data_IF_789610336431
#
_entry.id   IF_789610336431
#
_cell.length_a   1.000
_cell.length_b   1.000
_cell.length_c   1.000
_cell.angle_alpha   90.00
_cell.angle_beta   90.00
_cell.angle_gamma   90.00
#
_symmetry.space_group_name_H-M   'P 1'
#
loop_
_entity.id
_entity.type
_entity.pdbx_description
1 polymer ?
#
# COMPACT_ATOMS: atom_id res chain seq x y z
N UNK A 1 30.85 -23.23 -69.32
CA UNK A 1 29.81 -22.77 -69.11
C UNK A 1 29.00 -23.41 -67.74
N UNK A 2 29.49 -23.46 -66.62
CA UNK A 2 28.63 -23.65 -65.74
C UNK A 2 27.82 -22.74 -65.50
N UNK A 3 26.25 -22.84 -65.14
CA UNK A 3 25.27 -22.33 -64.95
C UNK A 3 25.14 -21.90 -63.73
N UNK A 4 25.71 -20.50 -63.01
CA UNK A 4 25.20 -20.93 -61.42
C UNK A 4 23.96 -20.58 -61.16
N UNK A 5 22.80 -21.59 -60.24
CA UNK A 5 21.48 -20.94 -59.97
C UNK A 5 21.90 -19.80 -59.35
N UNK A 6 20.07 -19.36 -59.64
CA UNK A 6 19.68 -17.86 -58.80
C UNK A 6 19.82 -18.45 -57.14
N UNK A 7 20.72 -17.50 -56.75
CA UNK A 7 20.07 -17.47 -55.22
C UNK A 7 18.45 -17.37 -54.52
N UNK A 8 17.63 -18.23 -54.11
CA UNK A 8 16.83 -17.82 -53.90
C UNK A 8 16.57 -16.38 -52.71
N UNK A 9 15.12 -15.17 -53.23
CA UNK A 9 15.08 -14.61 -51.92
C UNK A 9 14.95 -15.00 -50.62
N UNK A 10 15.90 -14.67 -49.30
CA UNK A 10 15.35 -14.91 -48.23
C UNK A 10 14.67 -13.95 -47.86
N UNK A 11 13.10 -14.82 -48.06
CA UNK A 11 12.06 -13.75 -47.48
C UNK A 11 12.41 -13.83 -45.78
N UNK A 12 12.48 -12.92 -45.02
CA UNK A 12 12.41 -12.74 -43.60
C UNK A 12 11.07 -13.23 -42.97
N UNK A 13 11.62 -14.06 -41.59
CA UNK A 13 10.43 -14.31 -41.37
C UNK A 13 9.55 -13.66 -41.10
N UNK A 14 7.78 -13.56 -40.79
CA UNK A 14 6.70 -12.76 -40.51
C UNK A 14 7.50 -12.11 -38.67
N UNK A 15 8.07 -13.14 -38.20
CA UNK A 15 8.30 -12.68 -36.59
C UNK A 15 9.46 -11.74 -36.51
N UNK A 16 10.60 -11.70 -37.63
CA UNK A 16 11.72 -10.70 -37.61
C UNK A 16 11.26 -9.97 -38.62
N UNK A 17 10.09 -10.01 -38.99
CA UNK A 17 9.91 -8.24 -39.98
C UNK A 17 8.63 -7.91 -38.40
N UNK A 18 7.94 -8.12 -37.84
CA UNK A 18 7.56 -7.36 -36.82
C UNK A 18 9.18 -6.90 -35.34
N UNK A 19 9.47 -8.00 -35.89
CA UNK A 19 10.61 -7.65 -34.38
C UNK A 19 11.82 -6.14 -34.73
N UNK A 20 11.71 -6.20 -36.41
CA UNK A 20 12.35 -5.04 -36.97
C UNK A 20 12.04 -4.00 -36.96
N UNK A 21 10.47 -3.80 -36.58
CA UNK A 21 9.48 -2.99 -36.75
C UNK A 21 9.19 -2.66 -35.65
N UNK A 22 9.99 -1.02 -35.35
CA UNK A 22 9.49 -0.76 -33.78
C UNK A 22 8.55 -0.23 -33.65
N UNK A 23 7.11 0.32 -34.66
CA UNK A 23 5.86 0.62 -34.31
C UNK A 23 5.21 -0.55 -34.06
N UNK A 24 5.23 -1.66 -34.64
CA UNK A 24 5.07 -2.89 -34.58
C UNK A 24 4.90 -3.31 -32.86
N UNK A 25 6.34 -3.85 -33.01
CA UNK A 25 7.21 -4.60 -31.50
C UNK A 25 6.70 -3.43 -30.33
N UNK A 26 6.86 -2.12 -30.69
CA UNK A 26 6.02 -1.51 -29.27
C UNK A 26 4.47 -1.53 -28.94
N UNK A 27 3.49 -1.77 -30.31
CA UNK A 27 2.19 -1.93 -30.27
C UNK A 27 2.14 -3.34 -29.30
N UNK A 28 2.69 -3.93 -29.69
CA UNK A 28 3.03 -5.58 -28.60
C UNK A 28 3.32 -5.52 -27.69
N UNK A 29 4.49 -4.80 -27.24
CA UNK A 29 4.92 -4.93 -26.25
C UNK A 29 4.51 -3.92 -24.53
N UNK A 30 3.62 -2.29 -25.37
CA UNK A 30 3.30 -1.58 -24.46
C UNK A 30 2.03 -2.73 -24.09
N UNK A 31 1.48 -3.78 -23.89
CA UNK A 31 0.35 -4.55 -23.77
C UNK A 31 0.92 -5.74 -22.76
N UNK A 32 2.18 -5.89 -22.76
CA UNK A 32 2.69 -6.32 -21.16
C UNK A 32 2.93 -5.74 -20.24
N UNK A 33 3.16 -6.36 -19.17
CA UNK A 33 2.86 -6.10 -17.33
C UNK A 33 4.52 -5.51 -17.85
N UNK A 34 4.92 -4.71 -16.97
CA UNK A 34 6.52 -3.98 -16.77
C UNK A 34 7.33 -5.11 -16.22
N UNK A 35 7.31 -6.33 -15.36
CA UNK A 35 7.71 -6.98 -15.16
C UNK A 35 8.62 -7.99 -16.13
N UNK A 36 7.67 -8.54 -17.40
CA UNK A 36 7.67 -9.17 -18.45
C UNK A 36 9.14 -8.18 -19.28
N UNK A 37 8.43 -6.84 -19.63
CA UNK A 37 9.03 -5.88 -19.72
C UNK A 37 10.49 -5.77 -19.53
N UNK A 38 10.84 -5.96 -18.17
CA UNK A 38 12.02 -5.68 -17.41
C UNK A 38 12.87 -6.49 -18.09
N UNK A 39 12.65 -8.27 -17.89
CA UNK A 39 13.19 -9.12 -18.65
C UNK A 39 13.34 -9.04 -20.04
N UNK A 40 12.44 -8.78 -20.60
CA UNK A 40 12.49 -8.57 -22.15
C UNK A 40 13.87 -7.57 -22.78
N UNK A 41 14.16 -6.90 -21.64
CA UNK A 41 15.85 -6.11 -22.29
C UNK A 41 16.44 -6.57 -21.94
N UNK A 42 16.49 -8.22 -21.77
CA UNK A 42 17.54 -8.76 -22.00
C UNK A 42 17.84 -9.54 -23.46
N UNK A 43 16.70 -8.94 -24.08
CA UNK A 43 16.54 -10.26 -25.15
C UNK A 43 17.36 -9.55 -26.44
N UNK A 44 17.76 -8.18 -26.67
CA UNK A 44 18.00 -7.60 -27.92
C UNK A 44 18.58 -6.59 -27.13
N UNK A 45 19.87 -5.53 -28.29
CA UNK A 45 19.94 -4.13 -27.64
C UNK A 45 18.83 -3.52 -28.48
N UNK A 46 18.07 -4.07 -29.56
CA UNK A 46 17.12 -2.84 -29.72
C UNK A 46 15.97 -2.78 -29.21
N UNK A 47 15.68 -3.92 -28.12
CA UNK A 47 14.45 -4.24 -27.54
C UNK A 47 14.90 -3.41 -26.12
N UNK A 48 16.27 -3.59 -25.34
CA UNK A 48 16.47 -2.83 -24.42
C UNK A 48 16.26 -1.28 -24.86
N UNK A 49 17.15 -0.66 -26.11
CA UNK A 49 16.67 0.66 -26.36
C UNK A 49 15.55 1.00 -26.23
N UNK A 50 14.20 0.15 -27.26
CA UNK A 50 12.86 0.46 -27.36
C UNK A 50 12.25 0.95 -25.81
N UNK A 51 12.13 -0.43 -24.79
CA UNK A 51 11.91 -0.64 -23.86
C UNK A 51 12.47 0.22 -22.87
N UNK A 52 13.41 0.54 -22.74
CA UNK A 52 14.26 1.63 -22.03
C UNK A 52 13.70 3.44 -22.26
N UNK A 53 13.41 3.65 -23.62
CA UNK A 53 13.16 5.14 -24.16
C UNK A 53 11.86 5.70 -23.76
N UNK A 54 11.84 6.79 -23.32
CA UNK A 54 10.66 7.66 -22.78
C UNK A 54 9.19 7.45 -23.23
N UNK A 55 9.50 7.98 -24.39
CA UNK A 55 8.13 7.89 -25.39
C UNK A 55 7.58 6.14 -25.52
N UNK A 56 8.38 4.90 -25.18
CA UNK A 56 7.86 3.59 -24.94
C UNK A 56 7.10 3.54 -23.27
N UNK A 57 8.07 4.23 -22.08
CA UNK A 57 7.06 4.12 -20.75
C UNK A 57 6.13 5.00 -20.50
N UNK A 58 6.18 6.32 -21.31
CA UNK A 58 4.84 6.88 -21.19
C UNK A 58 3.69 6.29 -22.30
N UNK A 59 3.84 5.67 -23.49
CA UNK A 59 2.81 4.83 -23.68
C UNK A 59 2.23 3.90 -23.10
N UNK A 60 3.19 2.88 -22.43
CA UNK A 60 3.04 2.00 -21.52
C UNK A 60 2.39 2.56 -19.89
N UNK A 61 2.48 3.63 -19.75
CA UNK A 61 2.01 3.68 -18.69
C UNK A 61 0.44 4.69 -18.70
N UNK A 62 0.41 5.08 -19.77
CA UNK A 62 -1.01 5.21 -20.06
C UNK A 62 -1.95 4.32 -20.57
N UNK A 63 -1.07 3.69 -21.28
CA UNK A 63 -2.52 2.04 -21.91
C UNK A 63 -2.75 1.22 -20.59
N UNK A 64 -1.84 1.22 -19.81
CA UNK A 64 -2.19 0.18 -18.43
C UNK A 64 -2.26 1.31 -16.83
N UNK A 65 -3.25 2.16 -17.09
CA UNK A 65 -3.84 2.82 -15.97
C UNK A 65 -3.97 2.97 -14.90
N UNK A 66 -4.35 1.10 -14.56
CA UNK A 66 -4.79 0.56 -13.38
C UNK A 66 -3.94 -0.40 -13.18
N UNK A 67 -2.53 -1.02 -12.80
CA UNK A 67 -2.10 -1.60 -12.96
C UNK A 67 -2.21 -2.62 -11.50
N UNK A 68 -2.67 -3.78 -11.49
CA UNK A 68 -2.99 -4.97 -10.39
C UNK A 68 -1.80 -4.57 -9.35
N UNK A 69 -2.61 -4.69 -8.44
CA UNK A 69 -1.52 -5.49 -7.00
C UNK A 69 -1.22 -6.98 -7.27
N UNK A 70 0.35 -7.00 -7.05
CA UNK A 70 1.00 -8.14 -7.45
C UNK A 70 1.19 -8.50 -7.06
N UNK A 71 1.90 -7.96 -5.45
CA UNK A 71 2.65 -8.24 -4.88
C UNK A 71 2.33 -7.62 -3.37
N UNK A 72 3.04 -7.98 -2.25
CA UNK A 72 2.87 -7.56 -0.78
C UNK A 72 4.20 -7.50 -0.48
N UNK A 73 4.84 -6.25 -0.01
CA UNK A 73 5.98 -5.91 1.15
C UNK A 73 5.56 -6.16 2.58
N UNK A 74 6.19 -6.76 3.24
CA UNK A 74 5.48 -6.67 4.81
C UNK A 74 6.77 -6.94 6.08
N UNK A 75 7.16 -6.74 7.35
CA UNK A 75 7.38 -7.10 8.44
C UNK A 75 7.51 -8.20 8.63
N UNK A 76 8.25 -9.37 8.50
CA UNK A 76 7.98 -10.52 9.26
C UNK A 76 8.79 -10.39 10.80
N UNK A 77 8.20 -11.57 11.72
CA UNK A 77 8.29 -11.56 13.04
C UNK A 77 9.64 -11.47 13.49
N UNK A 78 10.82 -11.95 12.53
CA UNK A 78 12.05 -12.04 12.67
C UNK A 78 12.90 -10.55 11.91
N UNK A 79 11.76 -9.25 12.16
CA UNK A 79 12.18 -7.91 11.56
C UNK A 79 12.68 -7.96 10.15
N UNK A 80 12.67 -9.64 9.16
CA UNK A 80 13.52 -9.44 8.28
C UNK A 80 12.37 -8.58 7.28
N UNK A 81 12.40 -7.19 6.02
CA UNK A 81 11.20 -7.33 5.26
C UNK A 81 11.30 -8.52 4.23
N UNK A 82 9.60 -9.23 4.45
CA UNK A 82 9.17 -10.38 3.49
C UNK A 82 8.64 -9.74 2.14
N UNK A 83 8.63 -10.71 1.05
CA UNK A 83 7.72 -10.78 -0.23
C UNK A 83 6.30 -11.37 -0.28
N UNK A 84 5.43 -11.55 -0.75
CA UNK A 84 4.02 -12.50 -1.55
C UNK A 84 4.17 -11.92 -2.54
N UNK A 85 4.30 -12.83 -3.68
CA UNK A 85 3.57 -13.10 -4.71
C UNK A 85 1.91 -13.25 -5.00
N UNK A 86 1.23 -12.53 -5.41
CA UNK A 86 -0.27 -12.43 -5.30
C UNK A 86 -0.33 -13.25 -7.10
N UNK A 87 0.67 -13.53 -7.86
CA UNK A 87 0.26 -14.10 -9.07
C UNK A 87 -0.60 -15.80 -8.89
N UNK A 88 -1.44 -16.07 -10.06
CA UNK A 88 -2.34 -16.78 -10.15
C UNK A 88 -1.65 -18.24 -10.27
N UNK A 89 -0.04 -18.72 -10.04
CA UNK A 89 0.41 -19.93 -10.40
C UNK A 89 0.62 -20.49 -8.66
N UNK A 90 -0.80 -20.78 -8.98
CA UNK A 90 -0.49 -21.63 -7.39
C UNK A 90 0.44 -23.08 -6.99
N UNK A 91 1.23 -23.29 -7.80
CA UNK A 91 2.02 -24.15 -7.52
C UNK A 91 3.19 -23.20 -7.34
N UNK A 92 4.01 -22.37 -7.21
CA UNK A 92 5.21 -21.28 -7.09
C UNK A 92 4.27 -20.26 -5.37
N UNK A 93 3.91 -20.39 -4.64
CA UNK A 93 3.85 -19.52 -3.36
C UNK A 93 4.75 -19.84 -2.53
N UNK A 94 6.06 -19.55 -2.76
CA UNK A 94 7.22 -19.99 -1.64
C UNK A 94 8.55 -19.23 -2.27
N UNK A 95 8.65 -18.44 -0.89
CA UNK A 95 10.29 -18.03 -1.10
C UNK A 95 10.54 -17.11 -2.76
N UNK A 96 9.91 -16.63 -3.34
CA UNK A 96 10.29 -15.17 -4.36
C UNK A 96 11.57 -14.57 -3.12
N UNK A 97 12.80 -14.52 -3.82
CA UNK A 97 13.56 -13.90 -3.28
C UNK A 97 13.26 -12.21 -2.99
N UNK A 98 13.33 -11.62 -2.26
CA UNK A 98 12.94 -10.22 -2.11
C UNK A 98 13.69 -9.19 -2.96
N UNK A 99 13.13 -8.36 -3.76
CA UNK A 99 13.94 -7.64 -5.25
C UNK A 99 14.58 -6.70 -4.69
N UNK A 100 14.40 -6.02 -2.95
CA UNK A 100 15.54 -5.18 -2.62
C UNK A 100 16.35 -6.25 -2.03
N UNK A 101 16.42 -7.54 -1.71
CA UNK A 101 18.07 -8.19 -0.85
C UNK A 101 19.33 -8.16 -2.37
N UNK A 102 18.66 -7.73 -3.11
CA UNK A 102 19.93 -7.70 -4.61
C UNK A 102 20.57 -6.91 -4.51
N UNK A 103 19.91 -5.94 -3.80
CA UNK A 103 20.77 -4.21 -3.58
C UNK A 103 21.43 -4.35 -2.15
N UNK A 104 22.59 -3.84 -1.81
CA UNK A 104 23.70 -4.17 -0.71
C UNK A 104 22.91 -2.90 0.67
N UNK A 105 22.98 -1.74 -1.00
CA UNK A 105 22.60 -0.14 -0.11
C UNK A 105 21.35 0.02 0.42
N UNK A 106 20.30 -1.58 -0.15
CA UNK A 106 19.17 -1.34 0.58
C UNK A 106 18.62 -2.46 1.69
N UNK A 107 20.03 -3.43 2.41
CA UNK A 107 19.46 -4.17 3.27
C UNK A 107 19.00 -3.08 4.81
N UNK A 108 18.48 -3.38 5.07
CA UNK A 108 17.99 -3.33 6.42
C UNK A 108 17.08 -1.56 6.29
N UNK A 109 16.22 -1.76 5.07
CA UNK A 109 15.64 -0.94 4.85
C UNK A 109 14.14 -0.81 5.32
N UNK A 110 13.43 0.27 6.29
CA UNK A 110 12.03 0.64 6.42
C UNK A 110 11.24 1.12 5.44
N UNK A 111 10.54 0.07 4.67
CA UNK A 111 9.60 0.70 4.13
C UNK A 111 8.64 1.81 4.74
N UNK A 112 8.29 2.95 4.10
CA UNK A 112 7.53 4.15 5.02
C UNK A 112 6.28 4.22 4.08
N UNK A 113 6.04 3.91 2.79
CA UNK A 113 4.67 4.09 1.80
C UNK A 113 4.75 3.35 0.51
N UNK A 114 3.75 2.77 -0.46
CA UNK A 114 4.07 2.64 -1.17
C UNK A 114 3.21 3.23 -1.91
N UNK A 115 3.69 4.06 -3.26
CA UNK A 115 2.31 4.39 -4.10
C UNK A 115 3.23 3.72 -5.48
N UNK A 116 2.30 3.96 -6.25
CA UNK A 116 1.95 3.71 -8.03
C UNK A 116 2.82 2.61 -8.58
N UNK A 117 3.04 1.74 -7.72
CA UNK A 117 4.73 0.73 -7.82
C UNK A 117 6.23 1.47 -7.84
N UNK A 118 6.05 2.46 -6.69
CA UNK A 118 7.34 2.87 -6.26
C UNK A 118 7.06 2.86 -4.68
N UNK A 119 8.47 2.73 -4.11
CA UNK A 119 8.19 2.66 -2.47
C UNK A 119 9.13 4.00 -2.13
N UNK A 120 8.65 4.63 -0.51
CA UNK A 120 9.65 5.34 -0.03
C UNK A 120 10.15 4.60 1.20
N UNK A 121 11.23 4.65 1.44
CA UNK A 121 11.96 3.36 2.14
C UNK A 121 12.68 4.93 3.04
N UNK A 122 13.84 4.13 4.24
CA UNK A 122 14.13 4.89 5.20
C UNK A 122 15.33 3.66 5.36
N UNK A 123 16.80 4.28 5.99
CA UNK A 123 18.04 3.43 6.14
C UNK A 123 16.99 3.14 7.91
N UNK A 124 17.48 1.68 7.97
CA UNK A 124 17.47 0.87 9.49
C UNK A 124 18.52 1.36 10.13
N UNK A 125 19.13 1.99 11.27
CA UNK A 125 19.69 2.50 11.85
C UNK A 125 19.98 2.72 13.30
N UNK A 126 20.81 2.88 14.21
CA UNK A 126 20.94 3.19 15.81
C UNK A 126 20.54 4.84 15.69
N UNK A 127 19.94 5.42 16.78
CA UNK A 127 19.20 6.76 17.02
C UNK A 127 20.20 7.60 17.17
N UNK A 128 21.02 7.50 16.34
CA UNK A 128 22.68 8.29 16.57
C UNK A 128 22.79 8.83 15.23
N UNK A 129 22.12 8.23 14.15
CA UNK A 129 22.73 8.43 12.99
C UNK A 129 21.59 9.06 12.66
N UNK A 130 21.49 10.39 11.80
CA UNK A 130 20.51 10.80 10.74
C UNK A 130 19.72 9.65 9.45
N UNK A 131 18.49 9.29 9.60
CA UNK A 131 17.36 8.76 8.93
C UNK A 131 17.71 8.84 7.21
N UNK A 132 18.07 8.11 6.30
CA UNK A 132 18.09 8.55 5.30
C UNK A 132 17.36 8.31 4.41
N UNK A 133 16.65 8.83 3.54
CA UNK A 133 15.56 7.97 2.47
C UNK A 133 15.70 8.15 1.26
N UNK A 134 15.11 6.90 0.80
CA UNK A 134 14.87 6.58 -0.07
C UNK A 134 13.84 6.47 -1.12
N UNK A 135 13.99 6.76 -2.29
CA UNK A 135 12.57 6.36 -3.35
C UNK A 135 13.25 5.36 -4.21
N UNK A 136 12.61 3.84 -4.36
CA UNK A 136 12.78 2.63 -4.84
C UNK A 136 11.68 2.13 -5.75
N UNK A 137 12.18 1.57 -6.45
CA UNK A 137 11.15 1.37 -7.87
C UNK A 137 12.11 -0.38 -7.56
N UNK A 138 11.18 -1.42 -7.23
CA UNK A 138 10.99 -2.89 -7.31
C UNK A 138 11.20 -3.35 -8.48
N UNK A 139 10.74 -2.91 -9.21
CA UNK A 139 10.46 -3.55 -10.39
C UNK A 139 11.57 -3.24 -11.26
N UNK A 140 12.11 -2.64 -11.91
CA UNK A 140 13.65 -2.15 -12.04
C UNK A 140 14.40 -2.39 -11.37
N UNK A 141 14.48 -2.32 -10.07
CA UNK A 141 15.90 -2.61 -8.99
C UNK A 141 16.64 -1.16 -9.09
N UNK A 142 15.91 -0.53 -8.72
CA UNK A 142 16.13 1.23 -9.09
C UNK A 142 15.65 1.98 -7.92
N UNK A 143 17.07 3.05 -7.54
CA UNK A 143 16.73 3.43 -6.32
C UNK A 143 17.70 4.81 -6.28
N UNK A 144 16.69 5.43 -5.74
CA UNK A 144 17.81 7.29 -5.44
C UNK A 144 17.53 7.33 -4.14
N UNK A 145 18.69 8.10 -3.53
CA UNK A 145 18.64 8.91 -1.73
C UNK A 145 18.54 9.76 -2.15
N UNK A 146 17.23 10.42 -1.62
CA UNK A 146 16.89 11.65 -1.38
C UNK A 146 17.70 12.38 -0.65
N UNK A 147 18.22 13.54 -1.62
CA UNK A 147 18.95 14.83 -0.35
C UNK A 147 18.17 15.32 0.80
N UNK A 148 18.81 15.44 1.73
CA UNK A 148 18.14 15.56 3.33
C UNK A 148 17.36 16.64 2.95
N UNK A 149 16.05 17.02 3.99
CA UNK A 149 15.18 17.85 3.45
C UNK A 149 15.84 19.25 3.75
N UNK A 150 15.43 20.53 3.60
CA UNK A 150 15.85 21.16 4.31
C UNK A 150 15.06 21.56 5.51
N UNK A 151 15.88 21.88 6.52
CA UNK A 151 15.71 22.21 8.08
C UNK A 151 15.88 20.86 8.89
N UNK A 152 16.26 19.50 7.93
CA UNK A 152 16.29 18.11 8.97
C UNK A 152 18.06 18.34 10.11
N UNK A 153 18.57 19.61 9.33
CA UNK A 153 19.86 19.87 9.18
C UNK A 153 19.82 20.38 10.95
N UNK A 154 18.44 20.71 11.70
CA UNK A 154 18.79 21.93 12.75
C UNK A 154 17.90 20.73 14.28
N UNK A 155 16.95 20.49 14.03
CA UNK A 155 16.04 19.42 15.61
C UNK A 155 15.88 18.19 14.87
N UNK A 156 15.88 17.16 15.62
CA UNK A 156 15.28 15.86 15.03
C UNK A 156 13.22 16.16 15.04
N UNK A 157 13.04 17.25 14.47
CA UNK A 157 11.50 17.58 14.38
C UNK A 157 10.63 17.28 13.21
N UNK A 158 11.16 15.97 12.62
CA UNK A 158 10.24 15.42 11.66
C UNK A 158 9.25 14.85 11.95
N UNK A 159 7.90 15.30 11.16
CA UNK A 159 6.86 15.01 11.80
C UNK A 159 6.19 13.51 10.32
N UNK A 160 7.23 13.80 9.37
CA UNK A 160 6.68 13.00 8.28
C UNK A 160 6.97 12.88 7.33
N UNK A 161 6.93 12.35 6.18
CA UNK A 161 7.41 11.74 5.01
C UNK A 161 6.38 11.55 3.79
N UNK A 162 5.94 11.80 2.90
CA UNK A 162 5.34 10.92 1.87
C UNK A 162 5.74 11.56 0.43
N UNK A 163 5.07 10.16 -0.37
CA UNK A 163 5.88 10.03 -1.95
C UNK A 163 4.25 10.54 -2.27
N UNK A 164 4.38 10.93 -3.31
CA UNK A 164 3.38 11.40 -4.75
C UNK A 164 3.99 11.17 -5.68
N UNK A 165 3.15 10.28 -6.31
CA UNK A 165 3.34 9.64 -7.81
C UNK A 165 2.02 8.81 -8.56
N UNK A 166 2.05 9.75 -9.19
CA UNK A 166 0.95 9.19 -10.77
C UNK A 166 1.11 9.62 -11.98
N UNK A 167 1.59 8.20 -12.30
CA UNK A 167 1.99 8.86 -13.87
C UNK A 167 1.45 7.85 -14.67
N UNK A 168 -0.05 7.38 -14.04
CA UNK A 168 -1.13 7.13 -14.68
C UNK A 168 -2.17 8.09 -15.15
N UNK A 169 -2.41 8.67 -14.25
CA UNK A 169 -3.41 10.50 -14.28
C UNK A 169 -2.53 11.61 -14.91
N UNK A 170 -1.56 11.52 -14.99
CA UNK A 170 -0.51 12.67 -15.07
C UNK A 170 0.30 13.02 -16.29
N UNK A 171 1.04 11.50 -16.67
CA UNK A 171 1.57 11.21 -17.95
C UNK A 171 3.00 11.86 -17.28
N UNK A 172 3.07 12.06 -16.17
CA UNK A 172 4.41 12.84 -15.79
C UNK A 172 4.89 11.18 -14.56
N UNK A 173 5.84 11.27 -15.56
CA UNK A 173 6.77 9.75 -14.98
C UNK A 173 7.83 10.51 -13.43
N UNK A 174 8.04 11.64 -13.27
CA UNK A 174 8.88 11.89 -12.11
C UNK A 174 7.54 12.15 -11.08
N UNK A 175 8.75 12.07 -9.77
CA UNK A 175 7.91 11.87 -8.42
C UNK A 175 8.13 12.90 -7.69
N UNK A 176 7.31 13.12 -7.16
CA UNK A 176 7.60 14.09 -5.33
C UNK A 176 7.83 13.79 -4.23
N UNK A 177 8.05 14.58 -3.43
CA UNK A 177 8.70 13.08 -2.04
C UNK A 177 8.01 15.22 -0.99
N UNK A 178 6.91 14.73 -0.39
CA UNK A 178 6.49 15.51 0.78
C UNK A 178 7.38 15.76 2.09
N UNK A 179 7.87 16.33 2.83
CA UNK A 179 8.53 16.34 4.16
C UNK A 179 7.79 17.47 4.98
N UNK A 180 7.25 16.87 5.78
CA UNK A 180 6.78 17.81 7.20
C UNK A 180 7.05 17.90 8.10
N UNK A 181 7.35 19.04 9.03
CA UNK A 181 8.13 19.32 10.69
C UNK A 181 7.83 20.35 10.99
N UNK A 182 8.32 20.21 12.30
CA UNK A 182 7.92 21.66 13.01
C UNK A 182 8.84 22.47 13.18
N UNK A 183 8.60 23.73 13.13
CA UNK A 183 9.08 25.05 12.64
C UNK A 183 9.43 25.66 14.34
N UNK A 184 8.13 25.76 14.73
CA UNK A 184 7.77 26.50 16.36
C UNK A 184 6.71 25.35 17.01
N UNK A 185 6.56 25.72 18.14
CA UNK A 185 5.29 25.17 19.21
C UNK A 185 3.80 24.74 18.23
N UNK A 186 4.01 25.63 17.58
CA UNK A 186 2.50 25.65 16.63
C UNK A 186 2.25 25.82 15.26
N UNK A 187 3.54 25.79 14.70
CA UNK A 187 3.69 25.49 13.43
C UNK A 187 4.54 24.28 12.45
N UNK A 188 3.64 24.18 11.61
CA UNK A 188 4.70 23.10 10.81
C UNK A 188 5.33 23.67 9.38
N UNK A 189 6.57 23.16 9.00
CA UNK A 189 6.88 23.53 7.58
C UNK A 189 6.39 22.34 6.75
N UNK A 190 6.61 22.48 5.14
CA UNK A 190 6.40 21.46 4.22
C UNK A 190 7.36 22.03 3.57
N UNK A 191 8.22 20.66 2.67
CA UNK A 191 9.35 20.99 1.93
C UNK A 191 8.88 20.41 0.76
N UNK A 192 8.68 20.42 -0.49
CA UNK A 192 8.84 19.00 -1.56
C UNK A 192 9.99 19.19 -2.34
N UNK A 193 9.77 17.90 -2.41
CA UNK A 193 11.01 17.35 -3.23
C UNK A 193 10.78 17.18 -4.77
N UNK A 194 11.05 17.52 -5.71
CA UNK A 194 10.55 16.99 -7.34
C UNK A 194 11.95 16.24 -7.90
N UNK A 195 11.60 14.89 -8.36
CA UNK A 195 12.78 14.18 -9.07
C UNK A 195 13.31 14.66 -10.06
N UNK A 196 12.12 15.51 -10.62
CA UNK A 196 12.81 16.17 -12.20
C UNK A 196 14.08 17.20 -11.84
N UNK A 197 14.04 18.37 -11.02
CA UNK A 197 14.96 19.04 -10.60
C UNK A 197 16.07 18.91 -9.78
N UNK A 198 15.64 17.70 -9.00
CA UNK A 198 16.30 16.81 -8.38
C UNK A 198 16.86 17.66 -6.95
N UNK A 199 15.45 18.37 -6.42
CA UNK A 199 15.67 19.75 -5.57
C UNK A 199 14.86 19.55 -4.64
N UNK A 200 14.62 20.53 -3.21
CA UNK A 200 14.23 20.75 -2.79
C UNK A 200 13.41 21.84 -2.82
N UNK A 201 11.97 22.21 -3.20
CA UNK A 201 11.19 23.36 -3.36
C UNK A 201 10.32 23.80 -1.79
N UNK A 202 10.88 24.52 -1.24
CA UNK A 202 10.77 25.09 0.58
C UNK A 202 9.26 26.10 0.40
N UNK A 203 8.45 25.21 0.65
CA UNK A 203 6.92 26.08 1.03
C UNK A 203 6.98 26.18 2.06
N UNK A 204 7.04 27.04 3.06
CA UNK A 204 7.15 27.89 4.04
C UNK A 204 5.88 28.32 4.12
N UNK A 205 4.50 27.33 3.92
CA UNK A 205 3.45 27.27 4.43
C UNK A 205 3.25 27.02 6.04
N UNK A 206 3.72 28.02 6.62
CA UNK A 206 3.76 28.57 8.64
C UNK A 206 2.05 28.15 8.22
N UNK A 207 1.38 26.80 9.14
CA UNK A 207 0.05 26.93 9.02
C UNK A 207 0.13 26.69 10.36
N UNK A 208 -0.49 28.04 11.22
CA UNK A 208 -0.55 28.03 12.49
C UNK A 208 -1.92 26.90 13.02
N UNK A 209 -1.60 26.05 13.79
CA UNK A 209 -2.78 25.33 14.16
C UNK A 209 -3.48 26.53 15.64
N UNK A 210 -4.04 26.11 15.97
CA UNK A 210 -4.83 26.89 17.09
C UNK A 210 -4.36 25.70 18.24
N UNK A 211 -4.36 26.03 19.16
CA UNK A 211 -3.72 25.32 20.56
C UNK A 211 -4.23 24.13 20.34
N UNK A 212 -3.72 22.60 20.30
CA UNK A 212 -4.50 21.25 20.89
C UNK A 212 -4.57 20.47 19.78
N UNK A 213 -3.82 20.86 18.21
CA UNK A 213 -3.98 20.21 16.96
C UNK A 213 -2.99 18.90 16.50
N UNK A 214 -1.71 18.62 17.29
CA UNK A 214 -0.63 18.06 17.07
C UNK A 214 -1.29 15.92 17.21
N UNK A 215 -2.13 16.16 16.78
CA UNK A 215 -3.08 14.32 16.98
C UNK A 215 -3.09 13.89 15.25
N UNK A 216 -2.27 14.76 14.22
CA UNK A 216 -2.14 14.13 12.79
C UNK A 216 -1.48 13.45 12.70
N UNK A 217 -1.37 12.01 12.24
CA UNK A 217 -0.06 11.24 11.90
C UNK A 217 0.21 11.49 9.95
N UNK A 218 1.48 12.38 10.37
CA UNK A 218 2.15 12.94 9.36
C UNK A 218 2.76 11.56 8.52
N UNK A 219 3.03 10.68 8.91
CA UNK A 219 3.77 9.63 8.59
C UNK A 219 2.98 8.60 7.81
N UNK A 220 1.69 9.03 7.87
CA UNK A 220 0.87 7.88 7.27
C UNK A 220 0.00 8.19 6.06
N UNK A 221 1.09 9.59 5.39
CA UNK A 221 0.34 9.81 4.38
C UNK A 221 -0.18 9.25 2.99
N UNK A 222 -1.29 9.55 2.58
CA UNK A 222 -1.93 8.96 1.69
C UNK A 222 -1.93 10.16 0.38
N UNK A 223 -1.48 10.09 -1.05
CA UNK A 223 -1.61 10.04 -2.55
C UNK A 223 -2.59 10.10 -3.07
N UNK A 224 -3.72 11.15 -3.04
CA UNK A 224 -4.70 10.48 -4.06
C UNK A 224 -4.92 11.98 -4.92
N UNK A 225 -5.13 12.12 -5.88
CA UNK A 225 -5.56 13.23 -6.96
C UNK A 225 -4.84 14.31 -6.81
N UNK A 226 -3.76 14.03 -6.82
CA UNK A 226 -2.54 15.10 -7.02
C UNK A 226 -2.56 16.18 -5.84
N UNK A 227 -3.15 15.18 -4.42
CA UNK A 227 -2.65 16.11 -3.19
C UNK A 227 -2.18 14.84 -2.02
N UNK A 228 -1.53 14.99 -0.90
CA UNK A 228 -0.90 14.07 -0.18
C UNK A 228 -2.29 14.51 0.94
N UNK A 229 -3.08 13.07 1.51
CA UNK A 229 -3.99 13.16 2.70
C UNK A 229 -3.41 13.13 4.04
N UNK A 230 -3.65 13.31 5.16
CA UNK A 230 -3.30 12.90 6.49
C UNK A 230 -4.90 13.05 7.33
N UNK A 231 -4.85 11.90 8.14
CA UNK A 231 -6.27 11.97 8.91
C UNK A 231 -5.79 12.31 10.36
N UNK A 232 -6.17 13.09 11.28
CA UNK A 232 -6.01 13.04 13.09
C UNK A 232 -6.75 11.70 13.50
N UNK A 233 -6.92 11.92 14.64
CA UNK A 233 -7.67 10.26 15.29
C UNK A 233 -8.87 11.06 15.72
N UNK A 234 -9.18 12.31 15.36
CA UNK A 234 -10.85 12.89 15.61
C UNK A 234 -11.34 12.86 14.26
N UNK A 235 -11.04 12.09 13.28
CA UNK A 235 -11.27 12.31 11.91
C UNK A 235 -10.95 13.37 11.12
N UNK A 236 -10.55 14.76 11.43
CA UNK A 236 -10.43 15.49 10.32
C UNK A 236 -9.21 15.33 9.48
N UNK A 237 -9.77 15.80 8.17
CA UNK A 237 -9.00 15.72 7.05
C UNK A 237 -7.96 16.81 6.86
N UNK A 238 -6.49 16.66 6.98
CA UNK A 238 -5.45 17.39 6.42
C UNK A 238 -5.15 16.86 4.73
N UNK A 239 -4.61 18.23 4.04
CA UNK A 239 -4.37 17.83 2.89
C UNK A 239 -3.34 18.76 2.15
N UNK A 240 -2.55 18.53 1.55
CA UNK A 240 -1.60 19.07 0.84
C UNK A 240 -1.34 19.08 -0.68
N UNK A 241 -1.91 19.70 -1.71
CA UNK A 241 -1.69 19.44 -3.35
C UNK A 241 -0.42 20.19 -3.59
N UNK A 242 -0.31 18.97 -4.34
CA UNK A 242 1.24 19.25 -4.86
C UNK A 242 1.16 19.32 -6.80
N UNK A 243 0.89 20.78 -6.88
CA UNK A 243 0.57 21.33 -8.38
C UNK A 243 2.16 21.62 -8.76
N UNK A 244 2.31 21.30 -10.01
CA UNK A 244 3.29 21.79 -10.92
C UNK A 244 3.84 23.32 -11.27
N UNK A 245 3.16 24.25 -10.39
CA UNK A 245 3.02 25.62 -10.60
C UNK A 245 3.23 26.82 -9.22
N UNK A 246 3.44 27.72 -9.48
CA UNK A 246 3.37 29.05 -8.08
C UNK A 246 2.51 29.17 -7.72
N UNK A 247 1.44 28.31 -7.47
CA UNK A 247 0.15 28.81 -6.53
C UNK A 247 0.50 27.29 -5.46
N UNK A 248 1.23 26.83 -5.11
CA UNK A 248 1.19 26.30 -3.71
C UNK A 248 0.51 26.54 -2.75
N UNK A 249 -0.67 26.88 -2.48
CA UNK A 249 -1.39 26.80 -1.88
C UNK A 249 -1.27 25.88 -0.47
N UNK A 250 -1.19 26.46 0.35
CA UNK A 250 -0.61 25.53 1.77
C UNK A 250 -2.00 24.84 2.25
N UNK A 251 -1.56 23.07 3.02
CA UNK A 251 -2.38 22.38 3.70
C UNK A 251 -3.81 23.40 3.82
N UNK A 252 -5.08 22.42 3.06
CA UNK A 252 -6.25 23.11 3.82
C UNK A 252 -6.62 21.66 4.84
N UNK A 253 -7.13 22.37 5.85
CA UNK A 253 -7.84 21.66 6.89
C UNK A 253 -9.29 21.67 6.72
N UNK A 254 -9.70 20.43 6.34
CA UNK A 254 -11.52 20.44 6.31
C UNK A 254 -12.03 19.27 7.13
N UNK A 255 -12.45 20.06 8.04
CA UNK A 255 -13.16 19.06 9.53
C UNK A 255 -14.24 18.68 8.85
N UNK A 256 -14.24 17.63 8.70
CA UNK A 256 -14.71 16.04 8.10
C UNK A 256 -14.72 15.20 9.27
N UNK A 257 -15.79 15.82 10.47
CA UNK A 257 -16.05 15.30 11.84
C UNK A 257 -16.68 13.62 11.07
N UNK A 258 -16.36 12.47 11.62
CA UNK A 258 -16.79 11.39 11.55
C UNK A 258 -18.50 11.45 12.61
N UNK A 259 -19.41 11.13 12.69
CA UNK A 259 -20.36 11.11 13.63
C UNK A 259 -20.34 9.90 14.55
N UNK A 260 -19.41 8.73 13.83
CA UNK A 260 -18.87 7.72 15.09
C UNK A 260 -18.03 7.94 16.20
N UNK A 261 -17.14 8.61 16.18
CA UNK A 261 -15.62 8.54 16.76
C UNK A 261 -15.68 9.19 18.04
N UNK A 262 -17.15 9.19 18.50
CA UNK A 262 -17.23 9.70 19.59
C UNK A 262 -18.03 8.52 20.86
N UNK A 263 -17.81 7.35 20.47
CA UNK A 263 -19.24 6.59 21.30
C UNK A 263 -18.45 5.03 21.31
N UNK A 264 -17.64 5.04 20.47
CA UNK A 264 -17.21 3.60 20.78
C UNK A 264 -15.41 3.72 20.49
N UNK A 265 -14.26 2.62 21.50
CA UNK A 265 -13.39 2.57 21.15
C UNK A 265 -12.54 2.34 20.16
N UNK A 266 -12.17 2.82 18.93
CA UNK A 266 -11.27 2.68 17.56
C UNK A 266 -9.91 1.86 17.67
N UNK A 267 -10.92 0.69 17.20
CA UNK A 267 -9.34 -0.58 17.57
C UNK A 267 -8.73 -1.03 15.86
N UNK A 268 -9.01 -0.46 15.03
CA UNK A 268 -8.05 -0.30 13.70
C UNK A 268 -8.55 0.47 13.07
N UNK A 269 -8.12 1.29 11.77
CA UNK A 269 -8.14 2.05 10.87
C UNK A 269 -7.35 1.93 9.78
N UNK A 270 -7.91 1.69 8.82
CA UNK A 270 -7.69 1.81 7.17
C UNK A 270 -7.72 3.05 6.64
N UNK A 271 -6.86 3.56 6.14
CA UNK A 271 -7.04 5.16 5.46
C UNK A 271 -5.58 4.78 4.06
N UNK A 272 -6.73 4.68 3.02
CA UNK A 272 -5.95 4.56 1.53
C UNK A 272 -6.44 5.01 0.78
N UNK A 273 -5.44 4.71 -0.90
CA UNK A 273 -5.83 4.83 -2.46
C UNK A 273 -6.58 3.91 -2.65
N UNK A 274 -7.54 3.88 -3.68
CA UNK A 274 -8.39 3.10 -4.21
C UNK A 274 -8.42 3.68 -5.57
N UNK A 275 -8.61 3.39 -7.06
CA UNK A 275 -9.23 3.91 -8.36
C UNK A 275 -9.36 5.18 -8.18
N UNK A 276 -8.28 6.49 -7.45
CA UNK A 276 -8.35 7.25 -7.78
C UNK A 276 -9.34 7.72 -6.69
N UNK A 277 -9.85 6.87 -5.71
CA UNK A 277 -10.78 7.44 -4.55
C UNK A 277 -9.98 7.64 -3.49
N UNK A 278 -10.01 8.01 -1.82
CA UNK A 278 -9.85 7.99 -0.87
C UNK A 278 -10.93 7.43 0.22
N UNK A 279 -10.16 6.09 0.45
CA UNK A 279 -11.22 5.09 1.48
C UNK A 279 -10.36 5.28 3.06
N UNK A 280 -11.62 5.17 3.57
CA UNK A 280 -11.94 4.85 5.48
C UNK A 280 -12.59 3.82 5.59
N UNK A 281 -11.70 3.06 6.62
CA UNK A 281 -12.63 1.87 7.00
C UNK A 281 -12.15 1.88 8.67
N UNK A 282 -12.88 1.92 9.60
CA UNK A 282 -13.21 2.17 10.99
C UNK A 282 -13.29 1.17 11.79
N UNK A 283 -12.51 0.18 12.48
CA UNK A 283 -13.10 -0.76 12.43
C UNK A 283 -12.93 -0.63 14.16
N UNK A 284 -14.67 -0.74 15.37
CA UNK A 284 -14.94 -0.35 16.29
C UNK A 284 -14.93 -1.52 17.24
N UNK A 285 -14.18 -1.77 18.50
CA UNK A 285 -15.00 -2.64 19.72
C UNK A 285 -16.35 -2.28 20.11
N UNK A 286 -17.48 -3.62 20.35
CA UNK A 286 -17.28 -5.10 20.01
C UNK A 286 -17.40 -5.22 18.71
N UNK A 287 -18.38 -4.69 17.87
CA UNK A 287 -18.37 -5.11 16.52
C UNK A 287 -17.08 -5.48 15.50
N UNK A 288 -16.23 -6.11 15.92
CA UNK A 288 -15.17 -5.80 14.64
C UNK A 288 -14.66 -6.77 13.86
N UNK A 289 -16.54 -7.17 12.75
CA UNK A 289 -16.30 -8.58 12.14
C UNK A 289 -17.56 -7.55 11.39
N UNK A 290 -17.84 -6.68 11.78
CA UNK A 290 -18.89 -5.57 10.54
C UNK A 290 -18.28 -4.15 10.65
N UNK A 291 -18.28 -3.59 9.61
CA UNK A 291 -17.68 -2.04 9.26
C UNK A 291 -18.00 -2.02 7.82
N UNK A 292 -18.12 -0.69 8.12
CA UNK A 292 -18.41 0.70 6.72
C UNK A 292 -16.72 0.86 5.70
N UNK A 293 -17.05 0.74 4.45
CA UNK A 293 -15.96 1.08 3.81
C UNK A 293 -16.73 2.38 3.11
N UNK A 294 -16.04 3.46 3.81
CA UNK A 294 -16.33 4.75 3.23
C UNK A 294 -15.57 5.11 2.14
N UNK A 295 -15.91 6.26 1.18
CA UNK A 295 -15.29 6.85 0.25
C UNK A 295 -15.43 8.13 0.24
N UNK A 296 -14.47 9.34 0.31
CA UNK A 296 -14.79 10.48 0.38
C UNK A 296 -15.11 11.07 -1.06
N UNK A 297 -15.77 12.24 -0.85
CA UNK A 297 -16.47 13.14 -1.61
C UNK A 297 -15.36 13.76 -3.10
N UNK A 298 -15.42 14.01 -3.90
CA UNK A 298 -14.33 14.72 -4.75
C UNK A 298 -14.13 16.44 -4.12
N UNK A 299 -15.30 16.76 -3.70
CA UNK A 299 -15.49 18.27 -3.32
C UNK A 299 -15.44 18.11 -1.72
N UNK A 300 -14.63 16.98 -1.28
CA UNK A 300 -14.44 17.39 0.30
C UNK A 300 -15.58 17.92 1.07
N UNK A 301 -16.60 17.32 0.59
CA UNK A 301 -17.95 17.28 1.37
C UNK A 301 -18.60 16.15 2.72
N UNK A 302 -17.79 15.34 2.32
CA UNK A 302 -18.00 14.19 3.37
C UNK A 302 -17.63 13.28 2.76
N UNK A 303 -17.63 11.65 4.00
CA UNK A 303 -17.67 10.48 4.09
C UNK A 303 -18.92 9.91 3.14
N UNK A 304 -19.22 9.09 2.05
CA UNK A 304 -20.00 8.43 1.96
C UNK A 304 -19.61 6.78 1.69
N UNK A 305 -20.60 6.10 2.50
CA UNK A 305 -20.81 4.39 2.55
C UNK A 305 -21.19 3.96 1.64
N UNK A 306 -20.14 3.26 0.58
CA UNK A 306 -20.07 2.78 -0.33
C UNK A 306 -20.22 0.55 0.15
N UNK A 307 -20.17 0.34 1.00
CA UNK A 307 -20.20 -0.95 1.32
C UNK A 307 -20.33 -1.29 2.77
N UNK A 308 -21.21 -1.91 3.03
CA UNK A 308 -21.46 -2.79 4.74
C UNK A 308 -21.20 -4.07 4.53
N UNK A 309 -19.85 -4.35 5.26
CA UNK A 309 -19.20 -5.30 5.08
C UNK A 309 -19.48 -6.54 6.40
N UNK A 310 -19.93 -7.69 6.54
CA UNK A 310 -19.86 -8.42 7.39
C UNK A 310 -18.97 -9.93 7.00
N UNK A 311 -18.31 -9.72 7.85
CA UNK A 311 -17.22 -10.90 7.79
C UNK A 311 -17.65 -12.30 8.83
N UNK A 312 -19.26 -12.14 9.39
CA UNK A 312 -19.22 -13.20 10.17
C UNK A 312 -19.19 -14.47 9.23
N UNK A 313 -19.84 -14.63 8.70
CA UNK A 313 -20.37 -15.82 7.98
C UNK A 313 -18.90 -17.02 7.39
N UNK A 314 -17.36 -15.70 7.14
CA UNK A 314 -16.35 -16.46 6.97
C UNK A 314 -15.89 -16.65 7.90
N UNK A 315 -15.63 -16.23 9.06
CA UNK A 315 -15.50 -16.60 10.34
C UNK A 315 -16.16 -18.11 11.02
N UNK A 316 -17.30 -18.08 11.22
CA UNK A 316 -18.06 -18.84 11.29
C UNK A 316 -17.82 -19.89 10.07
N UNK A 317 -17.87 -20.39 9.06
CA UNK A 317 -17.77 -20.91 8.13
C UNK A 317 -16.41 -21.84 8.68
N UNK A 318 -15.48 -20.94 9.13
CA UNK A 318 -14.14 -21.58 9.28
C UNK A 318 -14.09 -22.25 11.42
N UNK A 319 -15.36 -22.35 11.50
CA UNK A 319 -15.81 -22.48 13.04
C UNK A 319 -15.05 -24.40 13.59
N UNK A 320 -14.95 -24.94 12.27
CA UNK A 320 -14.74 -26.27 12.75
C UNK A 320 -12.95 -26.68 13.63
N UNK A 321 -12.33 -25.29 13.71
CA UNK A 321 -11.14 -25.45 14.26
C UNK A 321 -11.01 -24.56 15.00
N UNK A 322 -12.03 -23.94 15.80
CA UNK A 322 -12.28 -22.79 16.87
C UNK A 322 -12.68 -23.43 18.04
N UNK A 323 -12.40 -24.76 18.29
CA UNK A 323 -12.26 -25.78 19.41
C UNK A 323 -11.19 -25.91 19.94
N UNK A 324 -10.15 -25.27 19.85
CA UNK A 324 -8.35 -26.01 19.87
C UNK A 324 -8.10 -25.04 20.85
N UNK A 325 -8.28 -23.59 21.09
CA UNK A 325 -7.97 -22.78 21.75
C UNK A 325 -8.33 -22.31 23.01
N UNK A 326 -9.69 -22.85 23.39
CA UNK A 326 -10.07 -22.74 24.49
C UNK A 326 -9.75 -24.13 25.26
N UNK A 327 -8.62 -24.49 25.90
CA UNK A 327 -8.52 -25.53 26.86
C UNK A 327 -9.65 -25.05 27.75
N UNK A 328 -11.13 -26.35 27.75
CA UNK A 328 -11.70 -26.23 29.40
C UNK A 328 -10.60 -26.28 30.21
N UNK A 329 -11.00 -25.04 30.40
CA UNK A 329 -10.86 -25.13 32.48
C UNK A 329 -12.03 -25.58 32.79
N UNK A 330 -11.70 -26.51 33.81
CA UNK A 330 -13.40 -27.10 34.39
C UNK A 330 -13.80 -26.40 35.23
N UNK A 331 -14.85 -25.67 34.25
CA UNK A 331 -16.45 -24.68 35.50
C UNK A 331 -17.56 -25.68 35.40
N UNK A 332 -17.04 -26.67 35.74
CA UNK A 332 -17.79 -27.67 36.60
C UNK A 332 -19.08 -27.03 37.79
N UNK A 333 -18.33 -26.39 38.23
CA UNK A 333 -19.08 -25.31 39.55
C UNK A 333 -19.82 -23.90 39.60
N UNK A 334 -19.82 -23.63 37.93
CA UNK A 334 -21.21 -22.39 37.95
C UNK A 334 -22.13 -22.84 37.28
N UNK A 335 -23.47 -22.47 38.11
CA UNK A 335 -24.49 -22.32 37.96
C UNK A 335 -24.56 -21.69 37.12
N UNK A 336 -25.02 -21.38 35.73
CA UNK A 336 -26.00 -20.68 34.93
C UNK A 336 -27.30 -19.47 35.60
N UNK A 337 -27.00 -18.61 36.61
CA UNK A 337 -28.63 -18.36 37.46
C UNK A 337 -29.40 -17.45 36.41
N UNK A 338 -28.93 -16.63 35.37
CA UNK A 338 -29.62 -16.14 33.92
C UNK A 338 -29.22 -16.49 32.77
N UNK A 339 -30.75 -16.64 31.93
CA UNK A 339 -30.17 -16.88 30.61
C UNK A 339 -30.81 -15.61 30.05
N UNK A 340 -29.67 -14.49 29.62
CA UNK A 340 -30.29 -13.58 29.13
C UNK A 340 -30.23 -13.03 27.86
N UNK A 341 -31.19 -12.70 26.97
CA UNK A 341 -31.34 -12.21 26.02
C UNK A 341 -30.48 -11.02 25.38
N UNK A 342 -29.24 -10.97 24.79
CA UNK A 342 -28.71 -10.11 24.95
C UNK A 342 -28.77 -9.01 23.76
N UNK A 343 -30.02 -8.32 23.58
CA UNK A 343 -30.79 -7.33 22.90
C UNK A 343 -31.38 -6.23 23.29
N UNK A 344 -31.26 -6.36 24.64
CA UNK A 344 -30.92 -5.07 25.38
C UNK A 344 -30.12 -4.76 26.46
N UNK A 345 -29.65 -3.44 26.78
CA UNK A 345 -29.51 -3.05 27.72
C UNK A 345 -27.08 -2.84 27.68
N UNK A 346 -26.60 -2.72 27.26
CA UNK A 346 -25.41 -2.00 26.72
C UNK A 346 -25.25 -0.89 27.92
N UNK A 347 -25.58 -1.19 29.05
CA UNK A 347 -24.61 -0.23 30.69
C UNK A 347 -24.92 -0.70 31.31
N UNK A 348 -23.59 -1.71 31.88
CA UNK A 348 -23.23 -1.81 33.27
C UNK A 348 -22.42 -2.88 33.46
N UNK A 349 -20.69 -3.11 32.95
CA UNK A 349 -19.88 -4.05 33.37
C UNK A 349 -18.20 -3.06 32.84
N UNK A 350 -18.09 -2.21 33.36
CA UNK A 350 -16.54 -1.19 33.09
C UNK A 350 -15.45 -2.13 34.11
N UNK A 351 -15.81 -2.26 34.96
CA UNK A 351 -13.93 -3.04 35.85
C UNK A 351 -14.13 -4.71 35.57
N UNK A 352 -13.00 -5.41 35.33
CA UNK A 352 -12.53 -6.92 35.61
C UNK A 352 -12.14 -7.60 34.46
N UNK A 353 -11.39 -6.69 33.74
CA UNK A 353 -10.80 -7.37 32.41
C UNK A 353 -9.36 -6.22 32.16
N UNK A 354 -9.24 -6.02 33.36
CA UNK A 354 -8.02 -5.75 33.34
C UNK A 354 -6.67 -6.30 33.24
N UNK A 355 -5.36 -6.53 32.46
CA UNK A 355 -4.08 -7.02 31.74
C UNK A 355 -4.51 -8.45 31.56
N UNK A 356 -3.65 -8.58 30.21
CA UNK A 356 -3.66 -9.92 29.21
C UNK A 356 -4.67 -9.94 28.42
N UNK A 357 -5.19 -9.35 27.20
CA UNK A 357 -4.93 -8.94 25.83
C UNK A 357 -4.06 -9.18 25.08
N UNK A 358 -3.65 -10.10 24.43
CA UNK A 358 -2.64 -10.79 23.32
C UNK A 358 -3.41 -9.87 22.21
N UNK A 359 -2.97 -9.46 21.33
CA UNK A 359 -3.40 -8.35 20.30
C UNK A 359 -3.58 -9.65 18.94
N UNK A 360 -4.52 -10.45 19.23
CA UNK A 360 -5.41 -11.39 18.31
C UNK A 360 -6.35 -10.83 17.39
N UNK A 361 -5.65 -9.77 16.79
CA UNK A 361 -6.69 -9.10 15.90
C UNK A 361 -7.16 -10.75 14.61
N UNK A 362 -8.43 -10.79 14.87
CA UNK A 362 -8.99 -11.96 13.86
C UNK A 362 -8.51 -11.56 11.86
N UNK A 363 -8.72 -10.54 11.72
CA UNK A 363 -8.21 -10.11 10.42
C UNK A 363 -7.49 -8.88 10.27
N UNK A 364 -6.60 -8.97 9.24
CA UNK A 364 -5.94 -7.02 8.63
C UNK A 364 -6.52 -6.75 7.68
N UNK A 365 -6.82 -5.72 7.35
CA UNK A 365 -6.95 -4.97 6.00
C UNK A 365 -5.60 -4.54 5.67
N UNK A 366 -5.32 -5.10 4.41
CA UNK A 366 -4.10 -5.03 3.77
C UNK A 366 -4.20 -4.07 2.55
N UNK A 367 -5.26 -4.01 1.56
CA UNK A 367 -5.56 -3.18 0.65
C UNK A 367 -6.95 -3.12 0.37
N UNK A 368 -7.26 -2.17 0.07
CA UNK A 368 -8.50 -2.30 -1.07
C UNK A 368 -8.49 -2.38 -2.67
N UNK A 369 -8.70 -3.26 -3.30
CA UNK A 369 -7.94 -3.32 -4.83
C UNK A 369 -9.04 -3.44 -5.87
N UNK A 370 -8.87 -3.77 -7.18
CA UNK A 370 -9.96 -4.04 -8.20
C UNK A 370 -9.72 -5.06 -8.69
N UNK A 371 -11.06 -5.82 -8.73
CA UNK A 371 -10.90 -7.49 -9.55
C UNK A 371 -10.66 -7.15 -10.89
N UNK A 372 -10.05 -8.13 -11.63
CA UNK A 372 -9.48 -8.04 -13.16
C UNK A 372 -10.65 -8.00 -13.80
N UNK A 373 -11.55 -8.64 -13.66
CA UNK A 373 -13.05 -9.25 -14.17
C UNK A 373 -13.85 -8.24 -14.74
N UNK A 374 -13.88 -7.27 -13.20
CA UNK A 374 -15.32 -6.50 -13.30
C UNK A 374 -15.39 -5.09 -12.78
N UNK A 375 -14.48 -4.98 -12.34
CA UNK A 375 -13.82 -3.80 -11.47
C UNK A 375 -15.01 -3.29 -10.26
N UNK A 376 -14.81 -4.26 -9.84
CA UNK A 376 -15.55 -4.47 -8.13
C UNK A 376 -14.37 -4.09 -7.32
N UNK A 377 -14.72 -3.96 -6.32
CA UNK A 377 -13.62 -3.16 -5.27
C UNK A 377 -13.92 -4.46 -4.22
N UNK A 378 -12.31 -5.16 -3.68
CA UNK A 378 -12.01 -6.05 -3.33
C UNK A 378 -11.30 -5.79 -2.22
N UNK A 379 -11.40 -6.35 -1.13
CA UNK A 379 -10.95 -5.72 0.16
C UNK A 379 -10.04 -7.39 0.30
N UNK A 380 -8.66 -7.06 0.66
CA UNK A 380 -7.41 -8.01 0.32
C UNK A 380 -7.28 -8.04 2.17
N UNK A 381 -7.80 -9.11 2.76
CA UNK A 381 -8.21 -9.56 4.19
C UNK A 381 -6.57 -10.52 4.50
N UNK A 382 -5.48 -10.02 5.46
CA UNK A 382 -4.98 -11.17 6.24
C UNK A 382 -5.91 -12.21 7.65
N UNK A 383 -5.52 -12.91 6.71
CA UNK A 383 -6.60 -13.68 8.50
C UNK A 383 -6.43 -15.17 8.56
N UNK A 384 -5.90 -15.35 10.01
CA UNK A 384 -5.46 -16.86 10.06
C UNK A 384 -4.04 -17.49 9.14
N UNK A 385 -2.74 -16.60 8.55
CA UNK A 385 -2.28 -16.91 7.99
C UNK A 385 -2.55 -17.34 6.26
N UNK A 386 -3.53 -16.76 6.28
CA UNK A 386 -4.29 -16.73 4.69
C UNK A 386 -3.90 -15.25 4.38
N UNK A 387 -4.01 -14.81 2.99
CA UNK A 387 -4.34 -13.61 2.19
C UNK A 387 -5.34 -14.26 1.42
N UNK A 388 -6.84 -13.44 1.85
CA UNK A 388 -8.27 -13.61 1.03
C UNK A 388 -8.32 -12.52 0.09
N UNK A 389 -8.97 -12.62 -1.20
CA UNK A 389 -9.66 -11.39 -1.36
C UNK A 389 -11.42 -11.53 -0.66
N UNK A 390 -11.87 -10.52 -0.22
CA UNK A 390 -13.51 -10.63 -0.32
C UNK A 390 -14.22 -9.78 -1.25
N UNK A 391 -14.71 -9.82 -2.11
CA UNK A 391 -15.21 -9.14 -3.09
C UNK A 391 -16.59 -8.27 -2.62
N UNK A 392 -16.93 -6.94 -2.37
CA UNK A 392 -17.24 -6.17 -1.91
C UNK A 392 -18.96 -6.10 -2.69
N UNK A 393 -19.14 -6.50 -3.86
CA UNK A 393 -19.92 -6.61 -3.93
C UNK A 393 -21.18 -7.69 -3.82
N UNK A 394 -20.65 -8.99 -4.58
CA UNK A 394 -21.40 -10.48 -4.74
C UNK A 394 -20.65 -11.00 -3.06
N UNK A 395 -20.09 -10.35 -2.76
CA UNK A 395 -19.51 -11.01 -0.92
C UNK A 395 -18.79 -12.51 -0.85
N UNK A 396 -18.56 -12.26 -2.26
CA UNK A 396 -17.40 -13.86 -2.18
C UNK A 396 -16.51 -13.70 -1.72
N UNK A 397 -15.38 -14.48 -1.18
CA UNK A 397 -13.98 -14.27 -1.12
C UNK A 397 -12.90 -15.93 -1.69
N UNK A 398 -12.27 -15.31 -2.29
CA UNK A 398 -11.06 -16.58 -2.98
C UNK A 398 -9.88 -16.16 -2.14
N UNK A 399 -9.23 -17.53 -1.90
CA UNK A 399 -7.78 -17.63 -1.15
C UNK A 399 -6.88 -16.83 -2.27
N UNK A 400 -6.10 -16.31 -1.70
CA UNK A 400 -4.88 -15.82 -2.99
C UNK A 400 -3.30 -16.44 -2.57
N UNK A 401 -3.50 -16.81 -1.15
CA UNK A 401 -2.15 -17.23 -0.81
C UNK A 401 -2.09 -17.64 0.64
N UNK A 402 -1.49 -18.91 1.22
CA UNK A 402 -1.35 -19.61 2.55
C UNK A 402 0.12 -18.74 2.88
N UNK A 403 0.29 -18.28 3.82
CA UNK A 403 1.91 -18.14 4.37
C UNK A 403 2.16 -18.69 6.09
N UNK A 404 1.19 -20.12 6.20
CA UNK A 404 2.05 -20.87 7.08
C UNK A 404 3.35 -21.54 6.59
N UNK A 405 4.33 -21.36 7.55
CA UNK A 405 5.47 -21.90 7.44
C UNK A 405 5.64 -23.50 7.22
N UNK A 406 5.98 -23.90 5.84
CA UNK A 406 6.49 -25.64 5.68
C UNK A 406 7.40 -25.76 6.96
N UNK A 407 7.00 -26.95 7.15
CA UNK A 407 7.74 -27.66 8.45
C UNK A 407 8.18 -27.66 9.48
N UNK A 408 7.16 -26.59 10.51
CA UNK A 408 6.65 -26.84 11.70
C UNK A 408 5.38 -27.75 12.49
N UNK A 409 5.99 -29.63 12.45
CA UNK A 409 4.90 -29.89 13.38
C UNK A 409 5.08 -29.74 14.95
N UNK A 410 4.22 -29.26 15.42
CA UNK A 410 3.73 -29.04 16.89
C UNK A 410 4.43 -27.88 17.13
N UNK A 411 4.48 -26.79 17.06
CA UNK A 411 3.90 -25.47 18.20
C UNK A 411 3.41 -24.73 17.07
N UNK A 412 2.18 -23.84 17.46
CA UNK A 412 0.89 -23.08 16.73
C UNK A 412 1.60 -21.68 17.03
N UNK A 413 3.13 -21.54 16.80
CA UNK A 413 3.62 -19.81 17.29
C UNK A 413 2.46 -19.26 15.90
N UNK A 414 1.51 -18.72 16.40
CA UNK A 414 0.75 -17.54 15.07
C UNK A 414 1.95 -16.41 14.91
N UNK A 415 2.05 -16.42 13.52
CA UNK A 415 3.42 -15.22 12.89
C UNK A 415 2.32 -13.68 13.53
N UNK A 416 3.45 -13.22 14.46
CA UNK A 416 3.27 -12.74 15.07
C UNK A 416 3.74 -10.92 14.06
N UNK A 417 3.42 -10.38 12.83
CA UNK A 417 3.60 -10.24 11.94
C UNK A 417 2.44 -9.08 12.33
N UNK A 418 3.55 -7.87 12.77
CA UNK A 418 2.95 -6.54 12.52
C UNK A 418 2.06 -5.86 11.08
N UNK A 419 0.96 -6.45 10.76
CA UNK A 419 0.74 -6.21 9.59
C UNK A 419 0.13 -5.08 9.61
N UNK A 420 0.37 -4.23 10.18
CA UNK A 420 0.08 -2.56 10.16
C UNK A 420 0.94 -1.63 9.31
N UNK A 421 1.42 -2.20 8.49
CA UNK A 421 2.66 -1.78 7.64
C UNK A 421 2.61 -3.04 6.51
N UNK A 422 1.54 -3.39 5.72
CA UNK A 422 2.17 -4.32 4.23
C UNK A 422 2.08 -2.64 3.12
N UNK A 423 2.68 -2.80 2.14
CA UNK A 423 2.73 -2.26 1.09
C UNK A 423 2.75 -2.50 -0.05
N UNK A 424 1.67 -2.52 -0.88
CA UNK A 424 1.16 -2.85 -2.25
C UNK A 424 2.33 -2.94 -3.15
N UNK A 425 2.65 -3.65 -4.11
CA UNK A 425 3.52 -3.95 -4.93
C UNK A 425 2.73 -3.80 -6.45
N UNK A 426 3.33 -3.01 -7.63
CA UNK A 426 2.29 -2.93 -8.77
C UNK A 426 3.64 -2.78 -9.35
N UNK A 427 4.18 -3.36 -10.29
CA UNK A 427 4.59 -3.18 -11.47
C UNK A 427 4.93 -2.02 -12.52
N UNK A 428 6.17 -1.43 -12.33
CA UNK A 428 5.87 0.43 -13.15
C UNK A 428 7.74 0.39 -13.67
N UNK A 429 7.16 0.49 -14.67
CA UNK A 429 8.32 0.97 -15.90
C UNK A 429 9.14 2.40 -15.22
N UNK A 430 8.94 3.00 -14.27
CA UNK A 430 8.94 4.29 -13.63
C UNK A 430 10.38 4.15 -13.25
N UNK A 431 11.05 5.45 -13.62
CA UNK A 431 12.85 5.39 -13.36
C UNK A 431 12.71 6.38 -11.67
N UNK A 432 13.59 6.29 -11.20
CA UNK A 432 13.76 6.74 -9.55
C UNK A 432 15.15 7.72 -9.81
#
# INVERSE_FOLDING_TARGET
METACPESPKHSLPAETIANHDDLLSQILVRLEAKSLIRYKSVSKHWLSLISSPKFRERHTIRNPNPTVSAFFFLSTNQRLSFISLSDDETRCGSHSNPLDSVPELRGIKILQSCNGLLLCCSGGEETTRRAYYVVNPTASQFSRLPSPPYACQFDDSLGIALAFDPYRTGNVHYKVVSVWMTSRNTIGIGIYASETRSWSLCLSQVHFVQCQFEVDFGRGVYCNGAIHWLNHKDELFYCHIGDGSDEKPVRGGVLSSPLGLMFDREYRYFGESCGHLHLIDIFKPCVNQFDVRELEPDYSGWVVKYHVDLGPIIETNRSCINEMLIPKDYSGWFVKCKADLYSRSYSFQEVVGYYLDRYYQFVVLSLTREDNGGDLCLLLYFRAKVISYNLRDKTFKKLCDLAPEGTAGTQRSLKVEWLEAYNHMGSLACV
#
